data_IF_778797333717
#
_entry.id   IF_778797333717
#
_cell.length_a   1.000
_cell.length_b   1.000
_cell.length_c   1.000
_cell.angle_alpha   90.00
_cell.angle_beta   90.00
_cell.angle_gamma   90.00
#
_symmetry.space_group_name_H-M   'P 1'
#
loop_
_entity.id
_entity.type
_entity.pdbx_description
1 polymer ?
#
# COMPACT_ATOMS: atom_id res chain seq x y z
N UNK A 1 10.57 9.79 4.06
CA UNK A 1 10.61 9.29 5.68
C UNK A 1 10.13 7.97 6.42
N UNK A 2 8.90 7.51 6.26
CA UNK A 2 8.15 6.47 6.35
C UNK A 2 9.18 5.15 5.71
N UNK A 3 9.27 5.65 4.34
CA UNK A 3 9.73 4.54 3.44
C UNK A 3 11.83 4.42 4.23
N UNK A 4 12.14 4.94 4.37
CA UNK A 4 13.52 5.08 4.63
C UNK A 4 13.68 4.28 6.33
N UNK A 5 12.50 4.70 7.09
CA UNK A 5 12.63 3.73 8.45
C UNK A 5 12.40 2.14 8.01
N UNK A 6 11.57 1.83 7.45
CA UNK A 6 11.56 0.40 6.82
C UNK A 6 12.67 0.00 6.22
N UNK A 7 13.34 0.61 5.41
CA UNK A 7 14.20 -0.49 4.93
C UNK A 7 15.65 -0.38 5.54
N UNK A 8 16.05 0.76 6.54
CA UNK A 8 16.83 1.06 7.63
C UNK A 8 16.76 -0.04 8.57
N UNK A 9 15.27 -0.14 9.10
CA UNK A 9 14.70 -1.34 10.30
C UNK A 9 15.70 -2.83 9.53
N UNK A 10 15.21 -3.25 8.55
CA UNK A 10 15.67 -4.08 8.11
C UNK A 10 17.19 -4.72 7.48
N UNK A 11 17.70 -3.59 6.85
CA UNK A 11 19.14 -3.69 5.91
C UNK A 11 20.23 -2.63 6.66
N UNK A 12 19.88 -1.71 7.83
CA UNK A 12 20.95 -1.25 8.43
C UNK A 12 22.35 -1.95 8.86
N UNK A 13 22.45 -2.94 8.92
CA UNK A 13 23.33 -3.78 9.80
C UNK A 13 23.87 -4.74 8.83
N UNK A 14 22.80 -4.87 7.66
CA UNK A 14 23.58 -6.37 6.61
C UNK A 14 23.89 -5.47 5.11
N UNK A 15 22.46 -4.32 4.59
CA UNK A 15 23.45 -4.05 3.21
C UNK A 15 22.93 -2.07 3.83
N UNK A 16 23.75 -1.54 4.25
CA UNK A 16 23.42 0.03 4.38
C UNK A 16 23.38 0.63 3.47
N UNK A 17 24.19 0.28 2.20
CA UNK A 17 23.93 0.44 0.78
C UNK A 17 22.78 0.69 0.08
N UNK A 18 21.52 -0.23 0.45
CA UNK A 18 20.35 -0.50 -0.15
C UNK A 18 19.62 0.98 0.08
N UNK A 19 19.75 1.84 1.12
CA UNK A 19 19.22 2.92 1.72
C UNK A 19 19.29 4.00 0.71
N UNK A 20 20.92 3.86 0.21
CA UNK A 20 21.44 4.67 -0.69
C UNK A 20 20.19 4.66 -2.25
N UNK A 21 20.33 3.42 -2.13
CA UNK A 21 19.17 3.12 -4.05
C UNK A 21 18.02 3.68 -3.89
N UNK A 22 17.67 3.83 -2.29
CA UNK A 22 16.22 4.73 -1.96
C UNK A 22 16.08 6.22 -3.02
N UNK A 23 17.58 7.00 -2.61
CA UNK A 23 18.07 8.26 -3.26
C UNK A 23 18.33 8.64 -4.37
N UNK A 24 18.43 7.57 -5.26
CA UNK A 24 18.93 7.30 -6.21
C UNK A 24 18.23 7.10 -7.56
N UNK A 25 16.86 6.20 -7.05
CA UNK A 25 15.43 6.01 -7.67
C UNK A 25 14.76 6.94 -7.67
N UNK A 26 14.35 7.86 -7.08
CA UNK A 26 13.95 9.14 -7.31
C UNK A 26 13.89 9.96 -8.73
N UNK A 27 15.67 10.42 -7.95
CA UNK A 27 15.74 10.86 -9.83
C UNK A 27 15.82 10.44 -10.88
N UNK A 28 16.19 8.87 -11.04
CA UNK A 28 16.14 8.25 -12.11
C UNK A 28 14.72 7.64 -12.80
N UNK A 29 13.76 7.65 -11.87
CA UNK A 29 11.93 7.75 -12.53
C UNK A 29 11.51 9.24 -12.37
N UNK A 30 12.65 10.14 -12.31
CA UNK A 30 11.81 12.03 -12.60
C UNK A 30 12.95 12.14 -14.30
N UNK A 31 13.72 11.33 -14.49
CA UNK A 31 14.58 11.72 -15.60
C UNK A 31 13.81 10.83 -17.06
N UNK A 32 13.56 9.59 -16.38
CA UNK A 32 13.70 8.56 -17.49
C UNK A 32 12.17 8.27 -17.73
N UNK A 33 11.21 7.83 -16.32
CA UNK A 33 9.54 7.50 -16.20
C UNK A 33 8.86 8.90 -16.46
N UNK A 34 9.32 9.76 -15.79
CA UNK A 34 8.20 10.43 -16.05
C UNK A 34 8.15 11.55 -17.20
N UNK A 35 9.35 11.60 -18.16
CA UNK A 35 8.91 11.89 -19.27
C UNK A 35 7.94 10.99 -20.38
N UNK A 36 8.38 10.07 -20.35
CA UNK A 36 6.95 8.72 -20.54
C UNK A 36 5.68 9.46 -20.30
N UNK A 37 5.28 9.07 -19.26
CA UNK A 37 4.45 9.71 -18.72
C UNK A 37 3.65 11.19 -19.18
N UNK A 38 4.83 12.12 -19.17
CA UNK A 38 4.57 13.33 -19.96
C UNK A 38 3.96 13.31 -21.32
N UNK A 39 4.99 12.72 -22.38
CA UNK A 39 4.47 12.00 -23.64
C UNK A 39 3.17 11.57 -23.56
N UNK A 40 2.45 10.61 -22.77
CA UNK A 40 1.14 10.01 -22.70
C UNK A 40 0.36 11.34 -22.61
N UNK A 41 0.79 12.12 -21.53
CA UNK A 41 -0.58 13.48 -21.61
C UNK A 41 -0.48 14.47 -22.44
N UNK A 42 0.65 14.80 -23.20
CA UNK A 42 0.99 15.65 -24.54
C UNK A 42 -0.40 15.12 -25.17
N UNK A 43 0.10 13.22 -25.85
CA UNK A 43 -0.69 12.83 -26.83
C UNK A 43 -1.67 13.17 -26.36
N UNK A 44 -2.42 12.95 -25.02
CA UNK A 44 -3.55 13.15 -24.44
C UNK A 44 -4.53 13.65 -25.18
N UNK A 45 -3.62 15.04 -24.71
CA UNK A 45 -4.22 16.40 -24.77
C UNK A 45 -4.66 16.92 -26.44
N UNK A 46 -3.43 16.25 -27.21
CA UNK A 46 -3.56 16.84 -28.47
C UNK A 46 -4.40 15.65 -29.34
N UNK A 47 -4.71 14.17 -28.62
CA UNK A 47 -6.26 13.65 -29.04
C UNK A 47 -7.27 14.16 -28.67
N UNK A 48 -7.87 14.98 -28.13
CA UNK A 48 -8.99 16.43 -26.99
C UNK A 48 -8.63 17.44 -28.24
N UNK A 49 -7.74 17.69 -29.18
CA UNK A 49 -7.62 19.34 -29.69
C UNK A 49 -7.23 18.97 -30.92
N UNK A 50 -7.93 18.48 -31.61
CA UNK A 50 -8.69 17.70 -33.07
C UNK A 50 -8.02 18.51 -34.33
N UNK A 51 -7.51 20.18 -33.44
CA UNK A 51 -7.41 20.43 -35.21
C UNK A 51 -6.32 21.28 -35.67
N UNK A 52 -4.89 20.59 -35.23
CA UNK A 52 -3.81 20.89 -35.67
C UNK A 52 -3.12 19.81 -36.60
N UNK A 53 -3.40 20.16 -37.69
CA UNK A 53 -2.56 20.05 -38.70
C UNK A 53 -0.95 19.78 -38.99
N UNK A 54 -0.07 19.12 -37.78
CA UNK A 54 1.73 19.47 -37.51
C UNK A 54 2.19 17.95 -38.09
N UNK A 55 3.48 18.33 -38.70
CA UNK A 55 4.46 16.93 -38.91
C UNK A 55 4.62 16.13 -37.10
N UNK A 56 4.47 14.78 -37.29
CA UNK A 56 4.04 13.74 -35.87
C UNK A 56 6.11 14.45 -35.28
N UNK A 57 7.31 14.51 -36.21
CA UNK A 57 8.37 14.80 -35.60
C UNK A 57 8.53 16.51 -35.09
N UNK A 58 8.01 17.42 -35.52
CA UNK A 58 7.90 18.89 -35.11
C UNK A 58 6.51 18.45 -33.29
N UNK A 59 5.97 17.93 -32.98
CA UNK A 59 4.74 17.57 -32.46
C UNK A 59 5.65 16.78 -31.13
N UNK A 60 6.17 16.01 -31.64
CA UNK A 60 7.33 14.72 -30.62
C UNK A 60 8.76 15.70 -30.23
N UNK A 61 8.92 16.96 -30.79
CA UNK A 61 10.10 17.58 -30.36
C UNK A 61 9.63 18.27 -29.59
N UNK A 62 8.45 19.46 -30.15
CA UNK A 62 7.39 20.00 -28.59
C UNK A 62 6.85 19.57 -27.40
N UNK A 63 7.07 18.20 -27.56
CA UNK A 63 6.35 17.43 -26.33
C UNK A 63 7.62 17.08 -25.46
N UNK A 64 8.92 16.77 -26.44
CA UNK A 64 10.15 16.75 -25.66
C UNK A 64 10.53 17.82 -25.30
N UNK A 65 10.24 19.15 -25.43
CA UNK A 65 10.49 20.42 -25.11
C UNK A 65 10.03 20.85 -23.94
N UNK A 66 8.79 20.85 -23.59
CA UNK A 66 7.44 20.72 -22.44
C UNK A 66 7.93 19.99 -21.62
N UNK A 67 8.66 18.57 -21.85
CA UNK A 67 8.81 17.60 -21.06
C UNK A 67 10.12 18.41 -20.08
N UNK A 68 11.12 18.87 -20.91
CA UNK A 68 12.49 19.26 -20.37
C UNK A 68 11.67 20.63 -19.69
N UNK A 69 10.74 21.48 -19.92
CA UNK A 69 10.69 22.83 -19.20
C UNK A 69 9.56 22.44 -18.02
N UNK A 70 9.35 21.13 -17.72
CA UNK A 70 8.67 21.07 -16.34
C UNK A 70 9.83 21.38 -15.44
N UNK A 71 9.13 22.37 -14.29
CA UNK A 71 10.06 22.70 -13.11
C UNK A 71 10.37 21.43 -12.29
N UNK A 72 10.29 20.42 -12.45
CA UNK A 72 10.41 19.06 -11.53
C UNK A 72 11.85 18.24 -12.00
N UNK A 73 11.73 18.55 -13.86
CA UNK A 73 12.13 17.82 -14.39
C UNK A 73 13.95 18.80 -14.19
N UNK A 74 13.51 19.54 -15.02
CA UNK A 74 14.34 20.88 -14.97
C UNK A 74 15.50 20.87 -13.77
N UNK A 75 14.59 21.02 -12.37
CA UNK A 75 15.60 20.80 -11.01
C UNK A 75 16.17 20.04 -10.91
N UNK A 76 15.69 18.37 -11.16
CA UNK A 76 16.79 17.47 -11.10
C UNK A 76 17.97 17.54 -11.78
N UNK A 77 17.81 17.91 -13.20
CA UNK A 77 19.09 18.23 -14.09
C UNK A 77 20.00 19.05 -13.47
N UNK A 78 19.33 20.21 -12.59
CA UNK A 78 20.41 21.42 -11.95
C UNK A 78 21.01 20.75 -11.13
N UNK A 79 20.30 19.73 -10.13
CA UNK A 79 20.88 18.93 -8.94
C UNK A 79 22.16 18.22 -9.33
N UNK A 80 22.00 17.39 -10.37
CA UNK A 80 22.58 16.38 -11.11
C UNK A 80 24.03 17.14 -11.84
N UNK A 81 23.89 18.28 -12.24
CA UNK A 81 24.53 19.44 -13.37
C UNK A 81 25.58 19.81 -11.66
N UNK A 82 24.90 20.07 -10.58
CA UNK A 82 25.05 20.60 -9.65
C UNK A 82 26.08 20.11 -8.84
N UNK A 83 25.68 18.77 -8.55
CA UNK A 83 26.59 17.64 -8.43
C UNK A 83 28.46 17.57 -8.80
N UNK A 84 28.15 17.49 -9.98
CA UNK A 84 29.11 17.52 -10.58
C UNK A 84 30.27 18.65 -10.83
N UNK A 85 29.56 20.03 -10.30
CA UNK A 85 30.25 21.64 -10.67
C UNK A 85 31.17 21.46 -9.24
N UNK A 86 29.93 20.89 -8.05
CA UNK A 86 30.43 20.98 -6.63
C UNK A 86 31.76 19.76 -6.02
N UNK A 87 32.14 19.07 -6.94
CA UNK A 87 32.64 17.78 -6.76
C UNK A 87 32.03 17.09 -5.34
N UNK A 88 30.79 16.58 -5.42
CA UNK A 88 30.01 16.41 -4.45
C UNK A 88 30.02 17.18 -2.88
N UNK A 89 30.66 18.14 -2.63
CA UNK A 89 31.10 18.99 -1.74
C UNK A 89 29.93 20.98 -2.05
N UNK A 90 28.63 20.05 -1.57
CA UNK A 90 27.83 21.61 -1.33
C UNK A 90 27.66 22.37 -0.53
N UNK A 91 28.09 23.61 -0.57
CA UNK A 91 28.61 24.78 -0.03
C UNK A 91 27.48 24.76 1.16
N UNK A 92 28.00 25.13 2.62
CA UNK A 92 26.86 25.02 3.50
C UNK A 92 25.51 26.34 3.37
N UNK A 93 25.55 27.06 3.55
CA UNK A 93 24.48 27.73 2.80
C UNK A 93 23.69 27.18 1.74
N UNK A 94 24.07 26.92 0.98
CA UNK A 94 23.03 26.28 -0.21
C UNK A 94 22.83 24.62 0.14
N UNK A 95 23.39 24.18 1.21
CA UNK A 95 23.45 22.89 2.30
C UNK A 95 22.17 23.34 2.94
N UNK A 96 22.01 23.84 4.21
CA UNK A 96 21.16 24.34 4.70
C UNK A 96 19.86 24.59 3.66
N UNK A 97 19.89 25.89 3.11
CA UNK A 97 18.95 25.89 2.36
C UNK A 97 18.16 24.58 1.68
N UNK A 98 18.63 23.59 0.89
CA UNK A 98 18.40 22.78 0.54
C UNK A 98 17.88 21.86 1.26
N UNK A 99 18.41 21.90 2.81
CA UNK A 99 17.56 20.57 3.41
C UNK A 99 16.64 21.24 4.09
N UNK A 100 16.27 22.70 4.36
CA UNK A 100 15.23 23.03 4.61
C UNK A 100 13.97 22.98 4.02
N UNK A 101 14.12 23.12 2.82
CA UNK A 101 13.32 22.60 1.58
C UNK A 101 13.02 21.35 1.34
N UNK A 102 13.51 20.50 1.13
CA UNK A 102 13.70 19.29 1.25
C UNK A 102 12.62 18.51 2.42
N UNK A 103 13.35 19.33 3.55
CA UNK A 103 12.34 18.42 5.50
C UNK A 103 11.07 19.27 4.95
N UNK A 104 10.95 20.27 4.28
CA UNK A 104 9.12 21.24 4.24
C UNK A 104 8.61 20.44 3.20
N UNK A 105 9.26 20.00 2.18
CA UNK A 105 8.57 18.98 0.98
C UNK A 105 7.65 18.25 1.13
N UNK A 106 8.24 16.80 1.50
CA UNK A 106 7.02 15.59 2.18
C UNK A 106 5.70 16.40 2.71
N UNK A 107 6.10 17.33 3.76
CA UNK A 107 4.90 17.53 4.62
C UNK A 107 4.00 18.22 3.64
N UNK A 108 4.59 19.42 2.78
CA UNK A 108 3.52 20.35 2.21
C UNK A 108 2.97 19.44 0.62
N UNK A 109 3.61 18.59 -0.07
CA UNK A 109 3.02 18.34 -0.40
C UNK A 109 1.79 16.61 -0.09
N UNK A 110 2.20 16.35 0.79
CA UNK A 110 1.40 15.53 1.58
C UNK A 110 -0.12 16.59 2.08
N UNK A 111 0.38 17.67 2.34
CA UNK A 111 -0.71 18.48 2.91
C UNK A 111 -1.77 19.21 1.45
N UNK A 112 -0.90 19.20 0.29
CA UNK A 112 -1.63 19.40 -0.68
C UNK A 112 -2.59 18.24 -1.26
N UNK A 113 -1.98 17.22 -1.11
CA UNK A 113 -2.40 15.89 -1.45
C UNK A 113 -4.11 16.14 -1.03
N UNK A 114 -3.54 15.98 0.63
CA UNK A 114 -4.79 15.84 1.36
C UNK A 114 -5.91 17.16 1.50
N UNK A 115 -5.49 18.49 0.71
CA UNK A 115 -6.39 19.28 0.54
C UNK A 115 -6.88 19.01 -0.73
N UNK A 116 -6.56 18.43 -1.83
CA UNK A 116 -7.05 18.08 -3.23
C UNK A 116 -8.00 16.99 -3.34
N UNK A 117 -7.58 15.84 -2.25
CA UNK A 117 -8.37 14.85 -2.01
C UNK A 117 -10.36 15.47 -1.55
N UNK A 118 -10.25 16.47 -0.91
CA UNK A 118 -11.30 16.81 0.02
C UNK A 118 -12.33 16.94 -0.90
N UNK A 119 -13.87 17.00 -1.22
CA UNK A 119 -14.96 16.39 -2.29
C UNK A 119 -14.68 15.72 -3.13
N UNK A 120 -13.32 15.38 -3.91
CA UNK A 120 -13.45 14.69 -4.76
C UNK A 120 -13.69 12.92 -4.72
N UNK A 121 -13.60 12.83 -3.65
CA UNK A 121 -14.30 11.25 -3.57
C UNK A 121 -15.62 11.20 -3.85
N UNK A 122 -16.45 12.54 -3.55
CA UNK A 122 -18.01 12.47 -3.56
C UNK A 122 -18.66 12.50 -5.24
N UNK A 123 -17.01 12.57 -6.07
CA UNK A 123 -17.24 12.83 -7.10
C UNK A 123 -17.06 11.24 -7.78
N UNK A 124 -16.39 10.72 -7.01
CA UNK A 124 -15.62 9.45 -7.99
C UNK A 124 -17.18 8.16 -8.44
N UNK A 125 -17.49 8.30 -9.42
CA UNK A 125 -18.09 7.54 -11.10
C UNK A 125 -17.80 5.84 -9.63
N UNK A 126 -19.16 5.05 -10.22
CA UNK A 126 -18.99 3.89 -9.68
C UNK A 126 -17.78 2.75 -11.00
N UNK A 127 -17.98 3.19 -12.04
CA UNK A 127 -16.53 2.96 -12.81
C UNK A 127 -14.89 3.25 -12.41
N UNK A 128 -15.09 4.66 -12.19
CA UNK A 128 -13.28 4.87 -11.33
C UNK A 128 -13.32 4.05 -9.86
N UNK A 129 -14.21 3.61 -9.62
CA UNK A 129 -14.18 3.10 -8.24
C UNK A 129 -13.44 1.49 -8.26
N UNK A 130 -13.84 0.94 -9.13
CA UNK A 130 -12.95 -0.08 -9.73
C UNK A 130 -11.83 -0.43 -10.69
N UNK A 131 -11.61 1.32 -11.09
CA UNK A 131 -10.43 1.13 -11.87
C UNK A 131 -9.31 1.59 -10.87
N UNK A 132 -9.34 2.25 -9.87
CA UNK A 132 -8.49 2.74 -8.22
C UNK A 132 -8.40 1.27 -7.79
N UNK A 133 -9.63 0.34 -7.84
CA UNK A 133 -9.30 -0.89 -6.75
C UNK A 133 -8.07 -1.77 -7.94
N UNK A 134 -8.65 -1.45 -9.41
CA UNK A 134 -7.69 -2.54 -10.22
C UNK A 134 -6.20 -1.90 -10.05
N UNK A 135 -6.04 -0.87 -10.19
CA UNK A 135 -4.72 0.18 -9.78
C UNK A 135 -3.98 -0.26 -8.55
N UNK A 136 -4.43 -0.25 -7.40
CA UNK A 136 -4.03 0.01 -6.12
C UNK A 136 -3.62 -2.05 -6.19
N UNK A 137 -4.49 -2.89 -6.50
CA UNK A 137 -4.50 -4.61 -6.51
C UNK A 137 -2.42 -4.65 -7.59
N UNK A 138 -3.30 -4.31 -8.53
CA UNK A 138 -1.61 -4.13 -9.12
C UNK A 138 -0.27 -3.93 -8.76
N UNK A 139 -0.20 -2.48 -8.07
CA UNK A 139 0.63 -1.87 -7.41
C UNK A 139 1.53 -2.32 -6.47
N UNK A 140 0.33 -3.24 -5.75
CA UNK A 140 0.62 -3.99 -4.19
C UNK A 140 1.11 -5.19 -4.36
N UNK A 141 0.13 -5.87 -5.35
CA UNK A 141 0.52 -7.39 -5.21
C UNK A 141 0.92 -7.41 -6.61
N UNK A 142 0.92 -7.27 -7.74
CA UNK A 142 1.69 -7.42 -9.13
C UNK A 142 2.99 -6.94 -9.07
N UNK A 143 3.30 -5.46 -9.22
CA UNK A 143 4.49 -4.46 -9.39
C UNK A 143 5.76 -5.00 -8.56
N UNK A 144 5.40 -5.23 -6.82
CA UNK A 144 6.55 -5.77 -6.28
C UNK A 144 6.98 -7.28 -6.58
N UNK A 145 6.33 -8.43 -7.41
CA UNK A 145 6.53 -9.30 -7.51
C UNK A 145 7.29 -9.37 -8.92
N UNK A 146 7.28 -8.82 -9.97
CA UNK A 146 7.41 -8.25 -11.31
C UNK A 146 8.65 -7.73 -10.74
N UNK A 147 9.21 -6.85 -10.07
CA UNK A 147 10.30 -6.12 -9.59
C UNK A 147 11.56 -6.92 -9.24
N UNK A 148 10.65 -7.69 -8.53
CA UNK A 148 11.65 -8.73 -7.53
C UNK A 148 12.24 -9.76 -8.79
N UNK A 149 11.02 -10.30 -9.96
CA UNK A 149 11.26 -11.33 -11.08
C UNK A 149 12.53 -10.97 -11.93
N UNK A 150 12.40 -9.60 -12.70
CA UNK A 150 13.35 -8.40 -13.37
C UNK A 150 14.39 -8.55 -12.02
N UNK A 151 14.47 -8.22 -11.08
CA UNK A 151 16.04 -8.26 -10.39
C UNK A 151 16.70 -9.63 -10.69
N UNK A 152 15.88 -10.61 -10.48
CA UNK A 152 16.58 -12.13 -10.43
C UNK A 152 16.75 -12.21 -12.27
N UNK A 153 15.97 -11.61 -12.88
CA UNK A 153 16.33 -12.07 -14.39
C UNK A 153 18.04 -11.59 -14.84
N UNK A 154 18.18 -10.10 -14.80
CA UNK A 154 18.96 -8.94 -14.45
C UNK A 154 20.24 -9.31 -14.15
N UNK A 155 20.18 -9.80 -13.04
CA UNK A 155 21.33 -10.25 -12.27
C UNK A 155 22.15 -11.38 -12.22
N UNK A 156 22.96 -11.60 -13.23
CA UNK A 156 23.05 -12.97 -14.10
C UNK A 156 24.53 -13.36 -13.16
N UNK A 157 25.03 -12.66 -12.13
CA UNK A 157 26.75 -13.02 -11.78
C UNK A 157 27.38 -12.98 -10.04
N UNK A 158 26.06 -12.27 -9.36
CA UNK A 158 26.87 -12.35 -8.11
C UNK A 158 26.60 -13.95 -6.74
N UNK A 159 27.48 -14.16 -6.28
CA UNK A 159 27.33 -14.65 -4.70
C UNK A 159 26.07 -14.99 -4.51
N UNK A 160 24.93 -16.29 -4.27
CA UNK A 160 23.84 -16.91 -3.70
C UNK A 160 23.02 -15.50 -2.73
N UNK A 161 24.32 -15.45 -1.88
CA UNK A 161 23.79 -14.87 -0.43
C UNK A 161 23.35 -13.51 -0.76
N UNK A 162 24.00 -12.15 -1.80
CA UNK A 162 23.95 -11.08 -2.50
C UNK A 162 22.40 -11.04 -3.97
N UNK A 163 22.75 -12.04 -3.86
CA UNK A 163 21.02 -11.88 -5.09
C UNK A 163 20.00 -12.06 -4.56
N UNK A 164 20.07 -12.65 -3.37
CA UNK A 164 18.33 -13.42 -2.81
C UNK A 164 18.38 -11.61 -2.03
N UNK A 165 19.61 -10.88 -1.19
CA UNK A 165 19.04 -9.91 -0.72
C UNK A 165 18.96 -8.94 -1.49
N UNK A 166 19.47 -8.47 -2.71
CA UNK A 166 18.90 -7.61 -3.78
C UNK A 166 17.47 -7.65 -4.02
N UNK A 167 16.99 -8.94 -4.81
CA UNK A 167 15.74 -8.97 -5.23
C UNK A 167 14.71 -8.76 -4.06
N UNK A 168 14.99 -9.59 -2.94
CA UNK A 168 13.97 -8.79 -1.47
C UNK A 168 13.86 -7.62 -1.49
N UNK A 169 14.90 -6.49 -1.76
CA UNK A 169 15.09 -5.29 -1.55
C UNK A 169 14.11 -4.80 -2.53
N UNK A 170 14.20 -5.28 -3.76
CA UNK A 170 13.61 -4.49 -5.19
C UNK A 170 11.89 -5.31 -4.79
N UNK A 171 11.45 -6.09 -4.45
CA UNK A 171 10.44 -6.94 -4.15
C UNK A 171 9.50 -5.52 -3.03
N UNK A 172 10.36 -5.33 -2.07
CA UNK A 172 9.88 -4.13 -0.66
C UNK A 172 9.68 -2.95 -1.11
N UNK A 173 10.67 -2.22 -2.14
CA UNK A 173 10.44 -1.19 -3.17
C UNK A 173 9.25 -0.91 -3.61
N UNK A 174 8.94 -2.37 -4.60
CA UNK A 174 7.52 -2.66 -5.42
C UNK A 174 6.19 -2.38 -4.19
N UNK A 175 6.25 -2.31 -3.00
CA UNK A 175 4.87 -2.42 -2.10
C UNK A 175 5.34 -1.13 -1.67
N UNK A 176 5.67 -0.28 -1.55
CA UNK A 176 6.03 1.61 -1.64
C UNK A 176 4.99 1.88 -1.98
N UNK A 177 4.35 3.31 -0.86
CA UNK A 177 3.21 3.85 -1.60
C UNK A 177 3.93 4.78 -2.71
N UNK A 178 2.82 4.96 -3.88
CA UNK A 178 2.85 6.08 -5.16
C UNK A 178 3.19 7.03 -4.63
N UNK A 179 4.61 7.62 -4.98
CA UNK A 179 5.04 9.53 -4.43
C UNK A 179 3.88 10.38 -4.76
N UNK A 180 3.91 11.67 -3.96
CA UNK A 180 2.64 12.04 -3.79
C UNK A 180 3.05 13.58 -4.92
N UNK A 181 4.07 13.57 -5.73
CA UNK A 181 4.57 14.03 -7.27
C UNK A 181 3.48 13.77 -8.24
N UNK A 182 2.96 12.29 -8.05
CA UNK A 182 1.97 11.81 -9.39
C UNK A 182 0.93 12.51 -9.09
N UNK A 183 0.64 13.23 -7.94
CA UNK A 183 -1.04 13.95 -8.12
C UNK A 183 -0.83 15.84 -8.63
N UNK A 184 0.88 16.06 -8.36
CA UNK A 184 0.86 17.85 -8.77
C UNK A 184 1.28 17.44 -10.60
N UNK A 185 1.80 16.04 -11.04
CA UNK A 185 1.88 16.09 -12.59
C UNK A 185 0.15 15.69 -13.18
N UNK A 186 -0.83 15.14 -12.73
CA UNK A 186 -1.99 15.14 -12.79
C UNK A 186 -2.72 16.40 -12.60
N UNK A 187 -2.55 17.22 -11.39
CA UNK A 187 -3.34 18.77 -11.38
C UNK A 187 -2.68 19.93 -12.77
N UNK A 188 -1.62 19.55 -12.94
CA UNK A 188 -0.26 20.29 -14.44
C UNK A 188 -1.60 20.13 -15.14
N UNK A 189 -1.73 18.90 -15.85
CA UNK A 189 -2.03 18.59 -17.13
C UNK A 189 -3.62 18.23 -16.75
N UNK A 190 -4.44 18.52 -15.99
CA UNK A 190 -5.92 18.21 -15.38
C UNK A 190 -6.30 16.76 -15.89
N UNK A 191 -5.75 15.90 -15.81
CA UNK A 191 -5.96 14.52 -16.22
C UNK A 191 -6.23 14.11 -15.14
N UNK A 192 -7.63 13.10 -14.67
CA UNK A 192 -8.19 12.25 -13.75
C UNK A 192 -7.53 12.49 -12.66
N UNK A 193 -7.70 13.93 -12.21
CA UNK A 193 -7.71 14.68 -11.19
C UNK A 193 -8.27 13.48 -9.71
N UNK A 194 -9.47 13.43 -10.32
CA UNK A 194 -10.12 12.68 -8.62
C UNK A 194 -9.96 11.07 -8.48
N UNK A 195 -9.23 10.38 -9.43
CA UNK A 195 -8.88 9.05 -9.68
C UNK A 195 -7.55 8.75 -8.99
N UNK A 196 -6.59 9.81 -9.47
CA UNK A 196 -5.24 10.04 -8.81
C UNK A 196 -4.98 10.44 -7.47
N UNK A 197 -5.79 11.42 -7.45
CA UNK A 197 -5.71 11.90 -5.67
C UNK A 197 -6.55 10.96 -4.90
N UNK A 198 -7.68 10.18 -5.11
CA UNK A 198 -8.27 9.86 -4.26
C UNK A 198 -7.47 8.28 -4.73
N UNK A 199 -6.94 7.73 -5.33
CA UNK A 199 -6.50 6.24 -5.52
C UNK A 199 -4.90 6.27 -4.83
N UNK A 200 -4.57 7.38 -4.87
CA UNK A 200 -2.79 7.49 -4.08
C UNK A 200 -3.03 7.90 -2.78
N UNK A 201 -4.06 8.28 -1.63
CA UNK A 201 -4.24 8.59 -0.68
C UNK A 201 -4.76 7.15 -0.32
N UNK A 202 -5.48 6.32 -0.84
CA UNK A 202 -6.13 5.10 -0.28
C UNK A 202 -4.86 4.38 -0.33
N UNK A 203 -4.12 4.30 -1.61
CA UNK A 203 -3.31 3.24 -1.24
C UNK A 203 -1.64 3.65 -0.53
N UNK A 204 -1.61 4.66 -0.06
CA UNK A 204 -1.09 5.38 1.13
C UNK A 204 -1.48 4.87 2.72
N UNK A 205 -2.78 4.27 2.17
CA UNK A 205 -3.20 3.85 3.63
C UNK A 205 -2.49 2.28 3.37
N UNK A 206 -3.57 1.32 2.54
CA UNK A 206 -3.49 0.19 2.05
C UNK A 206 -1.78 -0.26 2.27
N UNK A 207 -0.76 0.45 2.06
CA UNK A 207 0.83 0.13 1.52
C UNK A 207 1.65 -0.25 2.60
N UNK A 208 0.66 0.03 3.78
CA UNK A 208 1.56 0.76 5.14
C UNK A 208 1.07 -0.45 5.82
N UNK A 209 0.07 -1.02 5.76
CA UNK A 209 -0.15 -2.94 6.75
C UNK A 209 0.77 -3.75 5.51
N UNK A 210 0.72 -3.97 4.15
CA UNK A 210 1.05 -4.79 3.48
C UNK A 210 2.80 -4.48 3.44
N UNK A 211 3.32 -3.50 3.10
CA UNK A 211 4.91 -3.17 4.03
C UNK A 211 5.20 -3.90 5.13
N UNK A 212 4.41 -3.74 5.80
CA UNK A 212 4.99 -4.04 7.50
C UNK A 212 4.91 -5.96 7.50
N UNK A 213 3.81 -6.20 6.80
CA UNK A 213 3.95 -7.97 6.58
C UNK A 213 4.89 -8.08 5.21
N UNK A 214 5.24 -7.40 4.55
CA UNK A 214 6.13 -7.60 3.50
C UNK A 214 7.83 -7.70 4.09
N UNK A 215 7.60 -6.83 4.55
CA UNK A 215 9.36 -6.60 5.38
C UNK A 215 9.08 -8.10 6.75
N UNK A 216 8.46 -8.58 6.91
CA UNK A 216 8.35 -9.86 8.24
C UNK A 216 8.68 -10.66 7.28
N UNK A 217 7.45 -11.09 6.45
CA UNK A 217 7.73 -12.49 5.03
C UNK A 217 9.22 -12.63 4.46
N UNK A 218 10.24 -11.73 4.33
CA UNK A 218 10.90 -11.92 3.63
C UNK A 218 11.87 -12.08 5.36
N UNK A 219 12.01 -11.88 6.26
CA UNK A 219 12.85 -12.13 7.90
C UNK A 219 12.74 -13.33 8.06
N UNK A 220 11.51 -14.17 7.77
CA UNK A 220 11.25 -15.55 8.31
C UNK A 220 12.43 -16.67 8.02
N UNK A 221 12.39 -16.76 6.58
CA UNK A 221 13.58 -17.59 6.21
C UNK A 221 14.91 -17.47 6.84
N UNK A 222 15.52 -16.12 7.46
CA UNK A 222 16.65 -16.19 8.25
C UNK A 222 16.59 -16.42 9.66
N UNK A 223 14.96 -16.08 10.24
CA UNK A 223 15.00 -16.35 11.49
C UNK A 223 14.94 -18.24 11.92
N UNK A 224 15.83 -18.32 13.39
CA UNK A 224 15.46 -19.49 13.89
C UNK A 224 14.53 -19.90 14.56
N UNK A 225 13.97 -21.19 14.36
CA UNK A 225 12.31 -21.56 14.46
C UNK A 225 11.82 -21.30 16.16
N UNK A 226 12.88 -21.03 17.19
CA UNK A 226 12.31 -20.64 18.80
C UNK A 226 11.88 -19.19 18.60
N UNK A 227 12.76 -18.36 17.90
CA UNK A 227 12.60 -16.82 17.78
C UNK A 227 11.41 -16.89 17.21
N UNK A 228 11.41 -17.66 16.26
CA UNK A 228 9.76 -17.17 15.11
C UNK A 228 8.68 -17.29 16.02
N UNK A 229 8.77 -18.27 16.10
CA UNK A 229 7.15 -18.40 17.65
C UNK A 229 7.34 -18.27 18.30
N UNK A 230 8.31 -17.44 18.65
CA UNK A 230 8.26 -16.33 19.98
C UNK A 230 7.68 -14.86 19.75
N UNK A 231 8.08 -14.49 18.13
CA UNK A 231 7.86 -13.40 17.92
C UNK A 231 6.52 -13.38 17.16
N UNK A 232 5.73 -14.44 16.25
CA UNK A 232 4.80 -14.53 16.11
C UNK A 232 3.38 -14.38 16.49
N UNK A 233 3.61 -15.35 17.81
CA UNK A 233 3.15 -14.91 19.28
C UNK A 233 3.42 -13.24 20.05
N UNK A 234 3.96 -13.11 19.94
CA UNK A 234 3.92 -11.53 20.59
C UNK A 234 3.30 -10.65 19.27
N UNK A 235 3.72 -10.53 18.08
CA UNK A 235 3.09 -9.66 17.37
C UNK A 235 1.25 -10.12 16.97
N UNK A 236 1.00 -11.32 16.89
CA UNK A 236 -0.48 -11.62 16.77
C UNK A 236 -1.38 -11.25 17.81
N UNK A 237 -0.53 -10.65 19.60
CA UNK A 237 -1.16 -10.46 20.44
C UNK A 237 -1.15 -8.99 20.21
N UNK A 238 -0.20 -8.40 19.86
CA UNK A 238 -0.06 -6.77 19.50
C UNK A 238 -1.35 -6.34 18.75
N UNK A 239 -1.60 -7.36 17.88
CA UNK A 239 -2.42 -7.06 16.55
C UNK A 239 -4.33 -7.18 17.37
N UNK A 240 -3.84 -8.45 17.66
CA UNK A 240 -5.35 -8.91 18.57
C UNK A 240 -5.58 -8.06 19.21
N UNK A 241 -5.29 -6.73 20.40
CA UNK A 241 -5.19 -5.40 21.15
C UNK A 241 -5.44 -4.67 20.18
N UNK A 242 -5.02 -4.45 19.14
CA UNK A 242 -5.28 -3.47 17.94
C UNK A 242 -6.41 -3.42 17.48
N UNK A 243 -7.09 -4.52 17.04
CA UNK A 243 -8.17 -5.02 16.10
C UNK A 243 -9.53 -5.04 17.56
N UNK A 244 -9.01 -5.74 18.44
CA UNK A 244 -10.26 -5.84 19.36
C UNK A 244 -10.95 -4.36 19.70
N UNK A 245 -9.79 -3.47 19.97
CA UNK A 245 -10.48 -1.99 19.84
C UNK A 245 -10.84 -1.44 18.85
N UNK A 246 -10.45 -1.71 17.51
CA UNK A 246 -11.47 -0.97 16.32
C UNK A 246 -13.11 -2.52 15.89
N UNK A 247 -12.76 -3.52 16.58
CA UNK A 247 -13.96 -4.24 16.63
C UNK A 247 -15.15 -3.71 17.36
N UNK A 248 -14.55 -3.29 18.55
CA UNK A 248 -15.46 -2.86 20.14
C UNK A 248 -16.17 -1.44 19.44
N UNK A 249 -15.28 -0.84 18.59
CA UNK A 249 -16.19 0.74 18.03
C UNK A 249 -16.56 -0.06 16.70
N UNK A 250 -16.67 -0.91 15.73
CA UNK A 250 -17.54 -1.67 14.62
C UNK A 250 -18.65 -2.07 15.44
N UNK A 251 -18.75 -2.62 16.32
CA UNK A 251 -19.45 -3.37 16.88
C UNK A 251 -21.08 -2.33 17.17
N UNK A 252 -20.48 -1.05 18.21
CA UNK A 252 -21.11 -0.06 18.96
C UNK A 252 -21.30 0.39 18.05
N UNK A 253 -20.71 0.83 17.12
CA UNK A 253 -21.58 1.92 15.58
C UNK A 253 -23.33 0.71 15.48
N UNK A 254 -22.94 -0.96 14.91
CA UNK A 254 -23.61 -1.02 14.59
C UNK A 254 -24.69 -1.31 15.39
N UNK A 255 -24.33 -1.47 16.70
CA UNK A 255 -25.83 -1.62 17.73
C UNK A 255 -26.51 -0.35 17.95
N UNK A 256 -25.47 1.14 17.33
CA UNK A 256 -26.42 2.28 17.65
C UNK A 256 -26.92 2.49 16.56
N UNK A 257 -26.84 1.73 15.23
CA UNK A 257 -27.19 2.43 13.72
C UNK A 257 -28.99 1.76 13.84
N UNK A 258 -29.01 0.63 15.06
CA UNK A 258 -30.37 -0.27 14.94
C UNK A 258 -30.54 -0.90 13.81
N UNK A 259 -29.54 -1.22 12.61
CA UNK A 259 -29.43 -1.55 11.18
C UNK A 259 -29.18 -3.15 11.19
N UNK A 260 -28.73 -3.66 12.42
CA UNK A 260 -28.51 -4.68 12.46
C UNK A 260 -29.42 -6.37 12.66
N UNK A 261 -30.97 -5.44 12.16
CA UNK A 261 -31.80 -6.43 11.88
C UNK A 261 -31.84 -6.80 10.08
N UNK A 262 -31.30 -5.88 9.68
CA UNK A 262 -31.50 -5.41 8.37
C UNK A 262 -30.00 -6.80 7.42
N UNK A 263 -30.62 -7.23 6.41
CA UNK A 263 -29.58 -7.98 5.71
C UNK A 263 -29.12 -6.84 4.25
N UNK A 264 -27.37 -7.02 3.97
CA UNK A 264 -26.56 -7.68 5.01
C UNK A 264 -26.25 -7.51 6.32
N UNK A 265 -26.27 -6.96 6.94
CA UNK A 265 -25.54 -6.41 8.37
C UNK A 265 -25.82 -7.26 9.59
N UNK A 266 -26.99 -7.99 9.70
CA UNK A 266 -27.40 -9.32 9.99
C UNK A 266 -25.81 -10.11 10.16
N UNK A 267 -25.80 -10.24 9.08
CA UNK A 267 -24.34 -11.57 9.20
C UNK A 267 -23.18 -10.84 8.72
N UNK A 268 -23.29 -9.77 8.54
CA UNK A 268 -21.71 -8.56 9.09
C UNK A 268 -21.54 -8.91 10.86
N UNK A 269 -22.49 -8.43 11.73
CA UNK A 269 -22.26 -8.71 12.72
C UNK A 269 -22.03 -9.75 13.33
N UNK A 270 -22.69 -11.04 12.79
CA UNK A 270 -21.83 -12.07 12.98
C UNK A 270 -20.40 -12.19 12.72
N UNK A 271 -20.25 -11.65 11.95
CA UNK A 271 -18.66 -11.58 11.47
C UNK A 271 -17.47 -11.38 12.00
N UNK A 272 -18.30 -10.11 13.02
CA UNK A 272 -17.65 -9.20 13.76
C UNK A 272 -17.39 -10.25 15.10
N UNK A 273 -18.78 -10.43 15.74
CA UNK A 273 -18.52 -11.73 16.59
C UNK A 273 -17.26 -12.44 16.89
N UNK A 274 -17.40 -13.39 15.48
CA UNK A 274 -16.56 -14.11 15.44
C UNK A 274 -15.11 -13.34 15.37
N UNK A 275 -14.76 -12.57 14.31
CA UNK A 275 -13.50 -11.84 14.99
C UNK A 275 -13.40 -11.73 16.44
N UNK A 276 -13.87 -10.82 16.92
CA UNK A 276 -14.33 -10.50 18.83
C UNK A 276 -13.51 -12.00 19.34
N UNK A 277 -13.73 -12.62 19.19
CA UNK A 277 -13.52 -14.74 19.69
C UNK A 277 -12.13 -14.78 19.41
N UNK A 278 -11.92 -14.66 17.73
CA UNK A 278 -10.53 -15.53 17.57
C UNK A 278 -9.50 -13.91 18.39
N UNK A 279 -9.45 -12.70 18.14
CA UNK A 279 -8.65 -12.00 19.19
C UNK A 279 -8.62 -11.99 20.73
N UNK A 280 -10.04 -12.75 20.95
CA UNK A 280 -10.03 -12.83 22.42
C UNK A 280 -9.45 -14.32 22.98
N UNK A 281 -9.26 -15.33 21.82
CA UNK A 281 -8.71 -16.56 22.15
C UNK A 281 -6.88 -16.59 21.91
N UNK A 282 -6.82 -15.56 20.77
CA UNK A 282 -5.03 -14.88 20.75
C UNK A 282 -4.68 -14.84 22.20
N UNK A 283 -5.32 -13.79 23.17
CA UNK A 283 -4.79 -12.92 23.85
C UNK A 283 -4.53 -13.92 25.04
N UNK A 284 -5.73 -15.13 25.12
CA UNK A 284 -5.76 -16.40 26.03
C UNK A 284 -4.80 -17.10 25.63
N UNK A 285 -4.69 -17.19 24.46
CA UNK A 285 -3.29 -18.37 23.76
C UNK A 285 -1.89 -17.74 24.65
N UNK A 286 -2.02 -16.40 24.42
CA UNK A 286 -0.38 -16.16 24.77
C UNK A 286 -0.20 -16.46 26.58
N UNK A 287 -1.80 -15.76 27.06
CA UNK A 287 -0.95 -16.37 28.52
C UNK A 287 -1.28 -17.83 29.02
N UNK A 288 -2.26 -18.60 28.22
CA UNK A 288 -2.03 -19.91 28.80
C UNK A 288 -1.04 -20.75 28.18
N UNK A 289 -0.59 -20.61 27.33
CA UNK A 289 0.97 -20.99 26.57
C UNK A 289 2.21 -20.98 28.01
N UNK A 290 2.05 -19.25 28.49
CA UNK A 290 3.35 -19.19 29.73
C UNK A 290 2.82 -20.59 30.64
N UNK A 291 1.88 -20.66 30.98
CA UNK A 291 1.10 -21.34 32.54
C UNK A 291 1.27 -23.17 32.12
N UNK A 292 1.53 -23.04 30.75
CA UNK A 292 1.55 -25.02 30.39
C UNK A 292 0.84 -26.30 30.99
N UNK A 293 -0.72 -25.40 30.62
CA UNK A 293 -1.68 -25.98 31.26
C UNK A 293 -2.23 -26.97 29.67
N UNK A 294 -2.22 -28.07 29.61
CA UNK A 294 -2.78 -28.77 28.24
C UNK A 294 -4.25 -28.91 28.12
N UNK A 295 -4.91 -28.70 28.70
CA UNK A 295 -6.24 -28.68 29.13
C UNK A 295 -6.67 -27.18 28.36
N UNK A 296 -6.68 -26.38 29.35
CA UNK A 296 -6.19 -24.76 28.70
C UNK A 296 -5.82 -24.37 27.52
N UNK A 297 -4.52 -25.17 27.25
CA UNK A 297 -4.25 -24.90 25.15
C UNK A 297 -5.65 -25.75 24.80
N UNK A 298 -5.80 -26.65 24.71
CA UNK A 298 -6.65 -27.60 24.40
C UNK A 298 -8.16 -26.86 24.24
N UNK A 299 -8.83 -26.27 25.09
CA UNK A 299 -9.77 -25.19 25.28
C UNK A 299 -9.83 -24.14 24.11
N UNK A 300 -8.58 -23.21 24.26
CA UNK A 300 -8.22 -21.93 23.45
C UNK A 300 -8.26 -22.60 22.06
N UNK A 301 -7.63 -23.38 21.91
CA UNK A 301 -7.13 -23.51 20.38
C UNK A 301 -8.39 -24.42 19.73
N UNK A 302 -9.25 -25.40 20.32
CA UNK A 302 -10.31 -25.26 20.09
C UNK A 302 -11.27 -23.89 19.52
N UNK A 303 -11.66 -23.48 20.47
CA UNK A 303 -12.32 -21.60 20.91
C UNK A 303 -11.76 -20.77 19.29
N UNK A 304 -10.36 -20.70 19.19
CA UNK A 304 -9.68 -19.92 18.25
C UNK A 304 -9.43 -20.43 16.97
N UNK A 305 -9.30 -21.61 16.49
CA UNK A 305 -9.44 -22.40 15.17
C UNK A 305 -11.36 -22.34 15.21
N UNK A 306 -12.39 -22.64 15.59
CA UNK A 306 -13.50 -22.71 15.53
C UNK A 306 -13.92 -21.21 14.69
N UNK A 307 -13.68 -20.37 15.78
CA UNK A 307 -13.99 -18.74 15.83
C UNK A 307 -13.16 -18.23 14.14
N UNK A 308 -12.20 -18.85 13.83
CA UNK A 308 -11.16 -18.44 12.41
C UNK A 308 -11.80 -19.09 11.40
N UNK A 309 -12.30 -20.19 11.40
CA UNK A 309 -13.43 -20.73 10.12
C UNK A 309 -14.45 -19.95 10.23
N UNK A 310 -15.31 -19.87 11.29
CA UNK A 310 -15.96 -19.10 11.13
C UNK A 310 -15.97 -17.68 10.57
N UNK A 311 -15.37 -17.50 10.73
CA UNK A 311 -15.30 -15.92 9.62
C UNK A 311 -14.78 -16.00 8.23
N UNK A 312 -13.98 -17.00 7.76
CA UNK A 312 -14.06 -17.28 6.51
C UNK A 312 -15.24 -17.98 5.96
N UNK A 313 -16.18 -18.23 6.66
CA UNK A 313 -17.40 -18.98 6.07
C UNK A 313 -18.38 -17.80 6.29
N UNK A 314 -18.68 -16.79 7.28
CA UNK A 314 -18.88 -15.80 7.26
C UNK A 314 -18.95 -14.67 6.03
N UNK A 315 -18.13 -15.00 5.45
CA UNK A 315 -17.29 -13.67 4.80
C UNK A 315 -17.80 -14.22 3.45
N UNK A 316 -17.99 -15.69 3.07
CA UNK A 316 -18.42 -15.78 1.89
C UNK A 316 -20.26 -16.00 1.62
N UNK A 317 -20.67 -15.78 2.84
CA UNK A 317 -22.02 -15.83 3.45
C UNK A 317 -22.72 -14.21 2.91
N UNK A 318 -21.81 -13.70 2.80
CA UNK A 318 -21.75 -12.31 3.23
C UNK A 318 -22.25 -11.82 1.73
N UNK A 319 -20.89 -12.08 0.77
CA UNK A 319 -20.77 -12.37 -0.56
C UNK A 319 -22.23 -12.73 -1.32
N UNK A 320 -22.49 -14.12 -1.22
CA UNK A 320 -23.95 -14.59 -1.27
C UNK A 320 -25.45 -14.08 -1.04
N UNK A 321 -25.25 -13.38 0.06
CA UNK A 321 -26.33 -13.03 0.59
C UNK A 321 -26.36 -11.44 -0.62
N UNK A 322 -25.20 -10.59 -0.81
CA UNK A 322 -25.42 -9.36 -1.86
C UNK A 322 -26.06 -10.40 -3.04
N UNK A 323 -25.29 -11.28 -3.65
CA UNK A 323 -25.93 -11.76 -4.68
C UNK A 323 -27.38 -12.03 -4.89
N UNK A 324 -27.74 -12.47 -3.78
CA UNK A 324 -29.04 -13.22 -3.50
C UNK A 324 -30.07 -11.85 -3.17
N UNK A 325 -29.28 -10.93 -2.98
CA UNK A 325 -30.67 -9.95 -2.78
C UNK A 325 -30.42 -9.22 -3.82
N UNK A 326 -29.73 -9.27 -4.83
CA UNK A 326 -29.68 -8.37 -6.11
C UNK A 326 -31.05 -9.24 -6.71
N UNK A 327 -30.92 -10.39 -6.88
CA UNK A 327 -31.88 -11.59 -7.12
C UNK A 327 -33.24 -11.64 -6.41
N UNK A 328 -33.58 -10.79 -5.67
CA UNK A 328 -34.39 -10.84 -4.49
C UNK A 328 -35.05 -12.48 -4.22
N UNK A 329 -34.03 -13.50 -4.05
CA UNK A 329 -34.26 -14.82 -3.58
C UNK A 329 -33.93 -15.03 -2.40
N UNK A 330 -33.51 -13.85 -1.49
CA UNK A 330 -33.18 -14.22 0.00
C UNK A 330 -34.61 -14.80 0.71
N UNK A 331 -34.82 -16.40 1.04
CA UNK A 331 -36.06 -16.73 1.43
C UNK A 331 -35.72 -17.43 3.42
N UNK A 332 -34.29 -17.89 3.17
CA UNK A 332 -34.43 -18.64 4.79
C UNK A 332 -33.37 -17.58 5.16
N UNK A 333 -33.76 -17.08 6.45
CA UNK A 333 -32.64 -16.18 7.20
C UNK A 333 -31.83 -17.39 8.22
N UNK A 334 -32.89 -17.75 9.01
CA UNK A 334 -32.18 -18.79 10.16
C UNK A 334 -31.02 -20.16 9.55
N UNK A 335 -31.55 -20.83 8.46
CA UNK A 335 -30.55 -21.27 8.05
C UNK A 335 -28.88 -20.64 7.97
N UNK A 336 -29.06 -19.84 7.10
CA UNK A 336 -27.41 -18.94 6.85
C UNK A 336 -27.00 -18.48 8.31
N UNK A 337 -27.57 -18.71 9.28
CA UNK A 337 -26.78 -18.13 10.95
C UNK A 337 -25.88 -19.32 11.31
N UNK A 338 -26.91 -20.43 11.27
CA UNK A 338 -25.97 -21.62 11.29
C UNK A 338 -25.10 -22.10 11.00
N UNK A 339 -25.10 -22.55 9.60
CA UNK A 339 -24.49 -22.53 8.59
C UNK A 339 -23.48 -21.45 8.88
N UNK A 340 -22.68 -20.69 8.97
CA UNK A 340 -21.90 -19.40 9.47
C UNK A 340 -20.68 -19.76 10.99
N UNK A 341 -21.83 -20.35 11.48
CA UNK A 341 -21.02 -20.70 13.03
C UNK A 341 -20.22 -22.34 12.73
N UNK A 342 -20.87 -23.18 11.67
CA UNK A 342 -20.31 -24.69 11.41
C UNK A 342 -21.93 -25.35 11.51
#
# INVERSE_FOLDING_TARGET
MVLCVSVEALYRDTFPEYLQYIYLVAPISLMLLNPIGFIFCEIQKWRENINTQQSKLKTVALVLLQVFKNPIVFMVIVGICGNFIFEQKIPVIIGEFLDGLASSFSGSALFYLGLTMVGQIKKLKKNSFVAIILLITAKLLVLPLISREMVELLDNGSTEANYTSLSNYAFLYGVFPTAPSVAIYASQYNMEIEIVTSGMVINTFVSAPIMYLSAWLLTIPSMHTHVLQSEIRNISFDISIVTLIFLVWSVAVMLLSKKFKQLPHLLSVNLLLAQTMVCLGMIMWYIITKQNNLLGQVLVFIVLYSSLYSTYVWTGLIALSLLLLEKNAFKQRGFFIVAGWG
#
